data_IF_963852782598
#
_entry.id   IF_963852782598
#
_cell.length_a   1.000
_cell.length_b   1.000
_cell.length_c   1.000
_cell.angle_alpha   90.00
_cell.angle_beta   90.00
_cell.angle_gamma   90.00
#
_symmetry.space_group_name_H-M   'P 1'
#
loop_
_entity.id
_entity.type
_entity.pdbx_description
1 polymer ?
#
# COMPACT_ATOMS: atom_id res chain seq x y z
N UNK A 1 -23.62 -5.53 -7.87
CA UNK A 1 -23.34 -6.13 -7.05
C UNK A 1 -23.06 -5.95 -5.54
N UNK A 2 -22.80 -4.58 -5.63
CA UNK A 2 -22.47 -3.88 -4.42
C UNK A 2 -23.81 -3.10 -3.71
N UNK A 3 -24.97 -2.86 -4.32
CA UNK A 3 -26.44 -3.01 -3.45
C UNK A 3 -26.84 -4.13 -2.66
N UNK A 4 -26.24 -5.29 -2.92
CA UNK A 4 -26.91 -6.55 -2.77
C UNK A 4 -26.25 -6.89 -0.90
N UNK A 5 -24.70 -6.16 -0.75
CA UNK A 5 -24.39 -6.46 0.84
C UNK A 5 -24.33 -5.21 1.32
N UNK A 6 -24.86 -3.96 1.08
CA UNK A 6 -24.89 -2.58 1.63
C UNK A 6 -25.11 -2.73 2.93
N UNK A 7 -25.90 -2.90 3.45
CA UNK A 7 -26.81 -3.73 4.54
C UNK A 7 -26.15 -4.61 5.70
N UNK A 8 -24.47 -4.77 5.45
CA UNK A 8 -23.68 -5.95 6.23
C UNK A 8 -22.50 -5.63 6.49
N UNK A 9 -22.08 -4.07 6.43
CA UNK A 9 -21.02 -3.44 6.71
C UNK A 9 -19.90 -4.22 6.45
N UNK A 10 -20.22 -4.07 4.84
CA UNK A 10 -18.88 -5.36 4.51
C UNK A 10 -18.56 -4.51 3.21
N UNK A 11 -16.70 -4.46 2.92
CA UNK A 11 -16.63 -3.47 2.23
C UNK A 11 -16.55 -4.44 0.61
N UNK A 12 -17.28 -4.41 -0.54
CA UNK A 12 -17.13 -4.75 -1.72
C UNK A 12 -16.70 -4.10 -3.05
N UNK A 13 -15.39 -4.49 -3.49
CA UNK A 13 -15.22 -3.87 -4.64
C UNK A 13 -14.82 -4.93 -5.70
N UNK A 14 -15.77 -4.81 -6.89
CA UNK A 14 -16.46 -5.45 -7.64
C UNK A 14 -17.04 -7.05 -7.59
N UNK A 15 -15.80 -8.26 -7.37
CA UNK A 15 -15.99 -9.55 -7.37
C UNK A 15 -15.47 -9.95 -6.33
N UNK A 16 -14.52 -9.44 -5.85
CA UNK A 16 -13.66 -9.59 -4.19
C UNK A 16 -14.81 -8.97 -2.99
N UNK A 17 -14.96 -10.10 -2.08
CA UNK A 17 -15.74 -9.76 -0.83
C UNK A 17 -14.48 -9.68 0.26
N UNK A 18 -14.62 -8.50 0.84
CA UNK A 18 -13.61 -8.72 1.96
C UNK A 18 -14.74 -8.02 3.63
N UNK A 19 -14.54 -8.82 4.34
CA UNK A 19 -15.12 -9.06 5.40
C UNK A 19 -14.50 -8.42 6.90
N UNK A 20 -14.24 -8.09 7.47
CA UNK A 20 -13.26 -8.16 8.86
C UNK A 20 -14.88 -8.24 10.14
N UNK A 21 -14.57 -8.93 10.65
CA UNK A 21 -15.59 -9.30 11.94
C UNK A 21 -14.34 -8.93 13.28
N UNK A 22 -14.33 -8.21 14.31
CA UNK A 22 -13.86 -7.81 15.27
C UNK A 22 -13.76 -9.00 16.71
N UNK A 23 -14.92 -10.57 15.96
CA UNK A 23 -14.53 -11.58 17.27
C UNK A 23 -14.76 -12.67 15.74
N UNK A 24 -14.23 -13.51 16.32
CA UNK A 24 -14.17 -15.07 15.07
C UNK A 24 -15.91 -15.42 15.21
N UNK A 25 -16.66 -14.89 16.20
CA UNK A 25 -18.30 -15.46 16.25
C UNK A 25 -18.74 -14.60 15.37
N UNK A 26 -18.48 -12.95 15.13
CA UNK A 26 -19.24 -12.33 14.43
C UNK A 26 -18.47 -12.18 12.81
N UNK A 27 -17.65 -12.23 12.73
CA UNK A 27 -16.85 -12.93 11.14
C UNK A 27 -17.72 -14.37 10.86
N UNK A 28 -18.10 -14.91 11.82
CA UNK A 28 -18.48 -16.53 11.06
C UNK A 28 -19.69 -16.01 10.92
N UNK A 29 -20.94 -15.27 11.94
CA UNK A 29 -22.19 -14.77 11.60
C UNK A 29 -22.09 -13.82 9.89
N UNK A 30 -20.99 -13.11 9.51
CA UNK A 30 -21.22 -11.83 8.70
C UNK A 30 -20.76 -12.91 7.46
N UNK A 31 -20.17 -14.02 7.07
CA UNK A 31 -19.73 -14.67 6.71
C UNK A 31 -20.99 -15.47 6.24
N UNK A 32 -21.62 -16.78 7.02
CA UNK A 32 -23.07 -17.02 6.66
C UNK A 32 -23.99 -15.78 6.11
N UNK A 33 -24.14 -14.48 6.38
CA UNK A 33 -25.25 -14.01 5.86
C UNK A 33 -24.62 -14.06 4.63
N UNK A 34 -23.52 -13.48 4.00
CA UNK A 34 -22.88 -13.40 2.98
C UNK A 34 -22.94 -14.50 1.76
N UNK A 35 -23.18 -16.03 2.26
CA UNK A 35 -23.02 -16.84 1.73
C UNK A 35 -24.55 -16.98 1.32
N UNK A 36 -25.45 -16.76 2.43
CA UNK A 36 -26.34 -17.02 2.44
C UNK A 36 -27.25 -15.77 1.27
N UNK A 37 -27.28 -14.82 1.02
CA UNK A 37 -27.39 -13.62 0.17
C UNK A 37 -27.38 -14.08 -1.18
N UNK A 38 -25.46 -14.31 -1.08
CA UNK A 38 -25.19 -14.89 -2.46
C UNK A 38 -26.35 -16.31 -3.22
N UNK A 39 -25.88 -17.48 -2.07
CA UNK A 39 -26.75 -18.52 -2.69
C UNK A 39 -28.09 -17.91 -3.10
N UNK A 40 -29.49 -16.93 -2.45
CA UNK A 40 -30.51 -16.51 -2.89
C UNK A 40 -30.56 -15.89 -4.30
N UNK A 41 -29.42 -14.86 -4.14
CA UNK A 41 -29.00 -14.29 -5.74
C UNK A 41 -28.58 -15.52 -6.84
N UNK A 42 -28.61 -16.69 -6.62
CA UNK A 42 -27.55 -17.19 -7.82
C UNK A 42 -26.12 -17.18 -7.84
N UNK A 43 -25.19 -16.79 -6.63
CA UNK A 43 -23.87 -16.25 -7.16
C UNK A 43 -22.95 -17.19 -6.91
N UNK A 44 -22.25 -17.54 -7.13
CA UNK A 44 -21.24 -18.69 -6.79
C UNK A 44 -20.01 -18.39 -6.99
N UNK A 45 -19.16 -19.01 -5.60
CA UNK A 45 -18.28 -18.50 -5.34
C UNK A 45 -17.14 -19.64 -5.92
N UNK A 46 -15.34 -19.30 -6.18
CA UNK A 46 -14.29 -20.17 -6.47
C UNK A 46 -13.86 -20.92 -5.39
N UNK A 47 -13.96 -22.03 -5.09
CA UNK A 47 -13.59 -22.46 -3.63
C UNK A 47 -12.02 -22.06 -3.86
N UNK A 48 -11.46 -22.27 -4.73
CA UNK A 48 -9.51 -22.17 -4.86
C UNK A 48 -9.42 -20.76 -4.38
N UNK A 49 -10.31 -20.02 -4.62
CA UNK A 49 -9.99 -18.15 -4.36
C UNK A 49 -10.33 -17.79 -3.26
N UNK A 50 -11.14 -18.47 -2.30
CA UNK A 50 -11.99 -18.53 -0.99
C UNK A 50 -11.40 -18.62 -0.04
N UNK A 51 -10.40 -17.62 0.66
CA UNK A 51 -9.65 -17.29 1.76
C UNK A 51 -10.29 -17.37 3.05
N UNK A 52 -10.62 -18.35 4.19
CA UNK A 52 -11.52 -17.91 5.52
C UNK A 52 -10.38 -17.80 6.69
N UNK A 53 -11.12 -17.05 7.55
CA UNK A 53 -10.36 -17.30 8.73
C UNK A 53 -8.69 -17.03 9.05
N UNK A 54 -8.37 -15.61 8.14
CA UNK A 54 -7.02 -15.29 8.20
C UNK A 54 -6.86 -13.91 8.85
N UNK A 55 -5.67 -13.60 9.55
CA UNK A 55 -5.04 -12.19 9.68
C UNK A 55 -4.76 -11.75 8.64
N UNK A 56 -4.51 -12.19 7.11
CA UNK A 56 -4.22 -11.51 6.34
C UNK A 56 -4.66 -11.50 5.01
N UNK A 57 -5.17 -10.83 3.87
CA UNK A 57 -5.31 -11.19 2.78
C UNK A 57 -5.08 -10.24 1.59
N UNK A 58 -4.50 -10.67 0.55
CA UNK A 58 -3.80 -9.90 -0.29
C UNK A 58 -5.68 -9.66 -1.21
N UNK A 59 -5.62 -8.30 -1.22
CA UNK A 59 -6.71 -7.18 -2.05
C UNK A 59 -5.97 -6.44 -2.57
N UNK A 60 -6.41 -6.55 -4.09
CA UNK A 60 -6.09 -5.45 -5.06
C UNK A 60 -4.60 -5.17 -5.18
N UNK A 61 -3.93 -5.58 -4.68
CA UNK A 61 -2.25 -5.73 -5.23
C UNK A 61 -1.61 -4.85 -3.22
N UNK A 62 -2.36 -4.86 -2.61
CA UNK A 62 -2.24 -4.94 -1.16
C UNK A 62 -2.44 -6.24 -0.06
N UNK A 63 -1.13 -6.14 0.77
CA UNK A 63 -1.61 -6.73 1.76
C UNK A 63 -2.14 -6.58 2.95
N UNK A 64 -3.60 -6.78 3.33
CA UNK A 64 -4.42 -6.15 4.07
C UNK A 64 -4.21 -7.37 5.59
N UNK A 65 -4.05 -6.64 6.34
CA UNK A 65 -3.54 -7.56 7.60
C UNK A 65 -4.40 -6.89 8.79
N UNK A 66 -4.49 -7.25 10.19
CA UNK A 66 -5.71 -6.69 11.04
C UNK A 66 -5.82 -5.13 11.56
N UNK A 67 -4.08 -5.20 11.37
CA UNK A 67 -3.98 -3.34 12.02
C UNK A 67 -3.00 -2.68 10.87
N UNK A 68 -2.77 -3.11 9.33
CA UNK A 68 -1.93 -2.58 8.77
C UNK A 68 -2.08 -2.74 7.26
N UNK A 69 -1.87 -2.09 5.96
CA UNK A 69 -1.83 -1.83 4.96
C UNK A 69 -0.19 -2.17 4.57
N UNK A 70 -0.28 -3.39 4.12
CA UNK A 70 0.94 -3.64 3.59
C UNK A 70 1.19 -3.70 2.00
N UNK A 71 2.43 -3.09 1.69
CA UNK A 71 2.57 -3.08 0.05
C UNK A 71 2.46 -4.67 -0.24
N UNK A 72 2.02 -4.90 -1.58
CA UNK A 72 1.74 -6.46 -2.13
C UNK A 72 3.63 -6.93 -1.94
N UNK A 73 3.68 -8.00 -1.18
CA UNK A 73 5.52 -8.57 -1.21
C UNK A 73 6.05 -8.60 -2.15
N UNK A 74 5.19 -9.20 -3.34
CA UNK A 74 5.81 -9.03 -4.66
C UNK A 74 6.12 -8.26 -5.31
N UNK A 75 5.14 -7.01 -5.17
CA UNK A 75 5.61 -5.98 -5.81
C UNK A 75 6.87 -5.27 -5.72
N UNK A 76 6.80 -5.15 -3.78
CA UNK A 76 7.97 -4.72 -3.50
C UNK A 76 9.45 -5.82 -3.66
N UNK A 77 9.23 -6.79 -3.67
CA UNK A 77 10.55 -7.82 -4.63
C UNK A 77 10.77 -7.46 -5.70
N UNK A 78 9.81 -7.20 -6.61
CA UNK A 78 10.15 -7.04 -8.12
C UNK A 78 10.60 -5.66 -7.64
N UNK A 79 10.90 -4.97 -7.12
CA UNK A 79 11.31 -3.26 -7.13
C UNK A 79 12.91 -3.63 -6.41
N UNK A 80 13.13 -4.96 -5.60
CA UNK A 80 14.20 -5.12 -5.30
C UNK A 80 14.98 -5.68 -6.07
N UNK A 81 14.74 -6.56 -6.87
CA UNK A 81 15.59 -7.09 -7.91
C UNK A 81 15.43 -6.33 -9.35
N UNK A 82 14.59 -5.64 -9.31
CA UNK A 82 14.47 -4.82 -10.78
C UNK A 82 16.34 -4.71 -11.20
N UNK A 83 16.66 -4.48 -12.27
CA UNK A 83 17.79 -4.30 -12.95
C UNK A 83 18.18 -3.06 -13.06
N UNK A 84 19.71 -2.61 -13.16
CA UNK A 84 19.98 -1.36 -13.45
C UNK A 84 19.45 -1.17 -14.93
N UNK A 85 18.46 0.06 -15.31
CA UNK A 85 18.70 0.11 -16.38
C UNK A 85 19.55 0.66 -17.71
N UNK A 86 19.24 0.33 -18.48
CA UNK A 86 20.44 0.20 -19.73
C UNK A 86 19.78 1.01 -20.68
N UNK A 87 18.25 1.98 -20.87
CA UNK A 87 18.30 3.29 -21.43
C UNK A 87 17.23 4.02 -21.32
N UNK A 88 16.63 4.98 -21.63
CA UNK A 88 15.84 5.85 -21.28
C UNK A 88 14.30 5.06 -21.10
N UNK A 89 14.16 4.34 -21.87
CA UNK A 89 12.35 3.60 -21.50
C UNK A 89 12.34 2.40 -20.50
N UNK A 90 13.66 2.13 -20.01
CA UNK A 90 13.71 1.36 -18.68
C UNK A 90 13.79 2.40 -17.32
N UNK A 91 14.68 3.13 -17.60
CA UNK A 91 14.43 4.45 -16.49
C UNK A 91 13.06 5.28 -16.36
N UNK A 92 12.09 4.85 -17.59
CA UNK A 92 11.01 5.79 -17.32
C UNK A 92 9.84 4.57 -16.74
N UNK A 93 10.44 3.33 -16.82
CA UNK A 93 9.58 2.22 -15.96
C UNK A 93 10.22 1.80 -14.93
N UNK A 94 11.38 1.92 -14.55
CA UNK A 94 11.98 1.80 -13.09
C UNK A 94 11.19 3.28 -12.10
N UNK A 95 11.36 4.62 -12.46
CA UNK A 95 10.77 5.75 -11.88
C UNK A 95 9.12 5.33 -11.88
N UNK A 96 8.26 4.96 -12.85
CA UNK A 96 6.57 4.20 -13.10
C UNK A 96 6.16 3.96 -11.56
N UNK A 97 7.38 2.69 -11.30
CA UNK A 97 7.41 1.57 -10.51
C UNK A 97 7.42 2.20 -9.27
N UNK A 98 9.05 2.93 -9.05
CA UNK A 98 8.87 3.95 -7.78
C UNK A 98 7.53 5.08 -7.29
N UNK A 99 7.34 5.60 -8.29
CA UNK A 99 5.50 6.38 -8.02
C UNK A 99 4.38 5.30 -7.90
N UNK A 100 4.61 4.29 -8.48
CA UNK A 100 3.12 3.28 -7.70
C UNK A 100 3.65 3.09 -6.07
N UNK A 101 4.62 3.05 -6.08
CA UNK A 101 5.08 2.54 -4.44
C UNK A 101 5.27 3.69 -3.63
N UNK A 102 4.71 4.90 -3.98
CA UNK A 102 5.43 6.43 -3.47
C UNK A 102 4.64 6.20 -2.33
N UNK A 103 3.88 5.80 -1.45
CA UNK A 103 3.14 5.86 -0.27
C UNK A 103 3.59 5.08 0.49
N UNK A 104 4.62 4.42 0.38
CA UNK A 104 5.46 3.69 0.89
C UNK A 104 7.21 3.76 1.00
N UNK A 105 7.08 4.97 -0.03
CA UNK A 105 8.64 5.54 0.01
C UNK A 105 8.80 6.83 0.81
N UNK A 106 9.04 7.51 1.83
CA UNK A 106 9.37 8.46 2.49
C UNK A 106 10.13 8.86 1.66
N UNK A 107 10.27 10.85 1.32
CA UNK A 107 10.99 11.35 0.55
C UNK A 107 11.38 11.16 -0.70
N UNK A 108 10.33 10.01 -1.46
CA UNK A 108 10.54 9.21 -2.48
C UNK A 108 11.07 10.97 -3.72
N UNK A 109 10.37 11.47 -3.82
CA UNK A 109 10.65 13.13 -4.56
C UNK A 109 11.85 13.99 -4.63
N UNK A 110 12.89 13.48 -3.43
CA UNK A 110 14.22 13.87 -3.01
C UNK A 110 15.06 13.25 -3.55
N UNK A 111 14.68 11.47 -3.24
CA UNK A 111 15.46 10.32 -3.33
C UNK A 111 15.52 10.17 -5.57
N UNK A 112 14.32 10.31 -5.74
CA UNK A 112 14.48 10.42 -7.11
C UNK A 112 14.89 11.57 -8.13
N UNK A 113 15.13 12.40 -7.71
CA UNK A 113 15.44 13.77 -8.21
C UNK A 113 16.47 13.30 -8.92
N UNK A 114 18.02 12.01 -8.88
CA UNK A 114 19.01 12.45 -9.93
C UNK A 114 18.15 11.31 -11.07
N UNK A 115 17.57 10.51 -10.61
CA UNK A 115 16.51 9.62 -12.00
C UNK A 115 15.69 10.66 -12.68
N UNK A 116 14.90 11.54 -12.13
CA UNK A 116 14.48 12.44 -13.02
C UNK A 116 14.76 13.69 -13.75
N UNK A 117 16.04 13.54 -12.72
CA UNK A 117 17.11 14.48 -14.21
C UNK A 117 17.61 13.66 -15.26
N UNK A 118 18.05 12.30 -15.18
CA UNK A 118 18.03 11.54 -15.93
C UNK A 118 17.70 11.71 -17.31
N UNK A 119 16.44 11.42 -17.00
CA UNK A 119 14.79 10.90 -17.71
C UNK A 119 14.63 12.15 -19.04
N UNK A 120 14.92 13.45 -18.58
CA UNK A 120 15.30 14.50 -19.30
C UNK A 120 16.21 14.97 -20.07
N UNK A 121 17.28 13.70 -20.23
CA UNK A 121 18.13 14.09 -20.67
C UNK A 121 18.59 13.26 -22.30
N UNK A 122 19.04 13.90 -23.41
CA UNK A 122 19.17 13.29 -24.50
C UNK A 122 20.14 12.10 -24.60
N UNK A 123 21.54 11.90 -24.02
CA UNK A 123 22.06 11.55 -23.80
C UNK A 123 21.86 10.27 -22.43
N UNK A 124 21.99 9.08 -22.18
CA UNK A 124 21.82 8.11 -21.38
C UNK A 124 22.89 8.16 -20.42
N UNK A 125 23.59 8.47 -19.60
CA UNK A 125 24.43 7.88 -18.65
C UNK A 125 24.31 7.27 -17.67
N UNK A 126 24.49 6.16 -17.01
CA UNK A 126 24.19 5.77 -15.56
C UNK A 126 25.58 5.66 -14.90
N UNK A 127 25.44 6.56 -13.92
CA UNK A 127 26.65 6.84 -12.94
C UNK A 127 26.52 6.32 -11.74
N UNK A 128 27.67 7.07 -10.80
CA UNK A 128 27.34 6.90 -9.72
C UNK A 128 25.96 7.66 -8.84
N UNK A 129 26.13 8.47 -8.69
CA UNK A 129 24.97 8.96 -8.16
C UNK A 129 23.43 8.32 -8.18
N UNK A 130 23.15 7.67 -9.87
CA UNK A 130 22.11 7.05 -9.98
C UNK A 130 22.18 5.78 -9.55
N UNK A 131 23.40 4.83 -9.44
CA UNK A 131 23.14 3.86 -8.34
C UNK A 131 22.95 4.36 -6.87
N UNK A 132 23.42 5.38 -6.34
CA UNK A 132 22.80 5.38 -5.40
C UNK A 132 21.49 5.94 -5.13
N UNK A 133 21.11 6.81 -5.80
CA UNK A 133 19.52 7.16 -5.87
C UNK A 133 18.63 6.29 -6.01
N UNK A 134 19.00 5.00 -6.70
CA UNK A 134 18.38 4.03 -6.95
C UNK A 134 18.34 2.96 -5.65
N UNK A 135 19.87 2.77 -4.78
CA UNK A 135 19.33 1.95 -3.44
C UNK A 135 19.37 2.82 -2.55
N UNK A 136 19.01 3.99 -2.54
CA UNK A 136 18.77 5.25 -1.51
C UNK A 136 17.00 4.83 -1.71
N UNK A 137 16.21 4.62 -2.82
CA UNK A 137 14.84 4.33 -2.72
C UNK A 137 14.51 3.14 -2.54
N UNK A 138 15.09 2.01 -2.84
CA UNK A 138 15.24 0.36 -2.08
C UNK A 138 15.08 0.75 -0.62
N UNK A 139 15.98 1.11 -0.28
CA UNK A 139 16.37 1.01 1.54
C UNK A 139 15.16 1.88 2.10
N UNK A 140 14.61 2.59 1.39
CA UNK A 140 13.86 3.75 2.25
C UNK A 140 11.80 2.87 1.88
N UNK A 141 12.28 1.72 0.96
CA UNK A 141 10.66 1.60 1.11
C UNK A 141 10.08 1.21 2.48
N UNK A 142 9.18 1.64 3.30
CA UNK A 142 8.53 0.97 4.91
C UNK A 142 7.74 -0.14 3.64
N UNK A 143 7.62 -1.30 4.88
CA UNK A 143 6.71 -2.39 4.47
C UNK A 143 5.27 -2.72 4.98
N UNK A 144 5.28 -1.64 5.90
CA UNK A 144 3.72 -0.87 6.07
C UNK A 144 3.75 0.07 6.24
N UNK A 145 1.95 0.31 6.24
CA UNK A 145 1.81 1.72 6.43
C UNK A 145 -0.36 1.26 7.38
N UNK A 146 -0.30 2.45 8.17
CA UNK A 146 -1.15 1.67 9.46
C UNK A 146 -2.58 2.09 8.34
N UNK A 147 -3.55 1.76 8.63
CA UNK A 147 -5.44 2.01 8.20
C UNK A 147 -5.37 3.29 8.42
N UNK A 148 -5.90 4.00 7.56
CA UNK A 148 -6.77 5.35 7.33
C UNK A 148 -7.75 5.58 8.51
N UNK A 149 -7.95 5.97 10.33
CA UNK A 149 -8.83 5.89 10.37
C UNK A 149 -9.56 7.72 10.70
N UNK A 150 -10.45 7.73 10.23
CA UNK A 150 -11.53 8.94 10.08
C UNK A 150 -11.74 9.57 11.50
N UNK A 151 -11.73 8.59 12.46
CA UNK A 151 -12.26 9.04 13.44
C UNK A 151 -11.10 9.39 15.12
N UNK A 152 -9.46 9.31 14.03
CA UNK A 152 -8.67 9.28 15.24
C UNK A 152 -8.64 10.20 15.26
N UNK A 153 -8.02 10.95 16.50
CA UNK A 153 -8.07 11.61 17.87
C UNK A 153 -7.29 12.79 17.11
N UNK A 154 -6.04 12.80 16.43
CA UNK A 154 -5.30 13.20 15.82
C UNK A 154 -4.92 13.04 13.97
N UNK A 155 -5.12 13.92 13.01
CA UNK A 155 -4.69 13.95 12.12
C UNK A 155 -4.11 14.68 11.40
N UNK A 156 -3.04 15.00 10.99
CA UNK A 156 -1.92 15.63 10.90
C UNK A 156 -1.49 15.75 9.63
N UNK A 157 -1.20 16.82 8.57
CA UNK A 157 -0.25 16.24 7.06
C UNK A 157 0.65 17.38 7.44
N UNK A 158 1.80 16.90 7.35
CA UNK A 158 3.02 16.91 7.82
C UNK A 158 3.70 17.47 6.01
N UNK A 159 3.89 18.67 5.25
CA UNK A 159 4.34 19.15 4.43
C UNK A 159 6.09 19.53 4.58
N UNK A 160 6.33 18.97 3.77
CA UNK A 160 8.22 19.63 3.26
C UNK A 160 8.44 20.41 1.76
N UNK A 161 8.75 21.28 1.51
CA UNK A 161 9.32 21.80 0.40
C UNK A 161 10.81 22.00 0.45
N UNK A 162 11.26 21.51 -0.96
CA UNK A 162 12.71 22.14 -1.02
C UNK A 162 12.81 22.72 -2.72
N UNK A 163 13.44 23.22 -3.51
CA UNK A 163 14.00 23.83 -4.31
C UNK A 163 13.59 22.65 -5.69
N UNK A 164 13.86 20.95 -5.10
CA UNK A 164 13.92 19.94 -5.77
C UNK A 164 12.47 18.85 -5.90
N UNK A 165 11.76 19.14 -5.10
CA UNK A 165 10.65 18.82 -4.71
C UNK A 165 9.54 19.46 -4.08
N UNK A 166 8.16 18.82 -3.74
CA UNK A 166 7.44 18.81 -2.17
C UNK A 166 6.84 17.67 -1.96
N UNK A 167 6.57 17.40 -0.17
CA UNK A 167 6.56 16.07 -0.23
C UNK A 167 5.62 16.63 0.79
N UNK A 168 4.45 15.50 0.89
CA UNK A 168 3.54 15.28 2.21
C UNK A 168 3.02 14.11 2.66
N UNK A 169 2.99 14.25 3.79
CA UNK A 169 2.93 12.66 4.86
C UNK A 169 1.09 12.66 5.82
N UNK A 170 0.42 12.11 5.50
CA UNK A 170 -0.39 11.97 6.05
C UNK A 170 0.06 11.15 7.29
N UNK A 171 -0.10 11.97 8.60
CA UNK A 171 -0.21 11.13 9.90
C UNK A 171 -1.22 11.01 10.53
N UNK A 172 -1.24 9.84 11.92
CA UNK A 172 -2.35 9.88 12.69
C UNK A 172 -1.29 9.39 13.50
N UNK A 173 -1.56 10.42 14.96
CA UNK A 173 -1.06 10.00 16.11
C UNK A 173 -1.74 8.89 16.64
N UNK A 174 -1.75 7.54 16.65
CA UNK A 174 -2.06 7.05 18.08
C UNK A 174 -1.66 7.43 19.21
N UNK A 175 -2.17 7.65 20.55
CA UNK A 175 -2.01 7.92 22.11
C UNK A 175 -1.09 7.21 22.35
N UNK A 176 -0.12 6.67 21.99
CA UNK A 176 1.15 5.77 23.19
C UNK A 176 1.19 6.68 24.30
N UNK A 177 -0.02 5.64 25.51
CA UNK A 177 0.60 6.05 26.56
C UNK A 177 2.17 5.91 27.27
N UNK A 178 3.20 5.64 26.72
CA UNK A 178 4.64 6.07 27.17
C UNK A 178 4.75 7.05 27.42
N UNK A 179 4.80 7.56 28.88
CA UNK A 179 5.06 7.90 29.83
C UNK A 179 6.81 7.21 30.04
N UNK A 180 7.55 8.06 29.23
CA UNK A 180 8.88 8.14 29.48
C UNK A 180 9.25 9.36 30.49
N UNK A 181 9.37 8.95 31.94
CA UNK A 181 9.92 9.73 32.79
C UNK A 181 11.25 9.80 32.91
N UNK A 182 12.25 10.66 32.38
CA UNK A 182 13.22 9.96 32.74
C UNK A 182 13.76 11.50 33.87
N UNK A 183 14.93 10.74 35.24
CA UNK A 183 15.31 11.14 36.27
C UNK A 183 16.03 12.61 35.81
#
# INVERSE_FOLDING_TARGET
MEEVFTELDIRLIIDDIAGIGCSDAEHDAKLRAVLQVAKDKGGRFNKEKCVFDTTSITYFGHRLTTSSIASDPEKTQALENMPTPQNQEELQTLIGMYNYLSRYIPNLATLNKPLRDLSKQQKFEWNTSHKEAKRGIQNAISKNLSFFDPEARQIEVITDASQHGLGAQLSMMEQLSLLHLTL
#
